data_IF_080586571801
#
_entry.id   IF_080586571801
#
_cell.length_a   1.000
_cell.length_b   1.000
_cell.length_c   1.000
_cell.angle_alpha   90.00
_cell.angle_beta   90.00
_cell.angle_gamma   90.00
#
_symmetry.space_group_name_H-M   'P 1'
#
loop_
_entity.id
_entity.type
_entity.pdbx_description
1 polymer ?
#
# COMPACT_ATOMS: atom_id res chain seq x y z
N UNK A 1 -4.64 -10.92 21.63
CA UNK A 1 -5.00 -11.10 20.08
C UNK A 1 -5.40 -10.31 18.96
N UNK A 2 -5.98 -9.43 19.52
CA UNK A 2 -6.93 -8.60 18.75
C UNK A 2 -6.08 -7.34 18.22
N UNK A 3 -4.76 -7.04 19.33
CA UNK A 3 -3.74 -6.16 18.74
C UNK A 3 -3.04 -6.58 17.43
N UNK A 4 -2.56 -7.82 17.42
CA UNK A 4 -1.86 -8.67 16.89
C UNK A 4 -2.57 -8.48 14.93
N UNK A 5 -3.93 -8.53 15.29
CA UNK A 5 -4.63 -8.67 13.86
C UNK A 5 -5.01 -7.24 13.66
N UNK A 6 -5.01 -6.21 14.73
CA UNK A 6 -5.19 -4.56 14.03
C UNK A 6 -3.30 -4.13 13.29
N UNK A 7 -2.59 -4.53 13.91
CA UNK A 7 -0.94 -4.33 13.37
C UNK A 7 -1.27 -4.84 11.98
N UNK A 8 -1.42 -6.09 11.88
CA UNK A 8 -1.37 -6.81 10.89
C UNK A 8 -2.18 -6.27 9.19
N UNK A 9 -3.33 -5.45 9.91
CA UNK A 9 -4.21 -4.93 8.86
C UNK A 9 -3.74 -3.56 8.99
N UNK A 10 -3.17 -2.74 9.89
CA UNK A 10 -2.64 -1.46 9.46
C UNK A 10 -1.17 -1.33 8.79
N UNK A 11 -0.36 -2.61 9.03
CA UNK A 11 0.82 -2.67 8.09
C UNK A 11 0.26 -2.97 6.61
N UNK A 12 -0.69 -3.60 6.54
CA UNK A 12 -0.91 -4.36 4.73
C UNK A 12 -1.57 -2.89 4.21
N UNK A 13 -2.50 -2.05 5.07
CA UNK A 13 -3.09 -0.92 4.55
C UNK A 13 -1.75 -0.32 4.08
N UNK A 14 -0.97 0.48 5.31
CA UNK A 14 0.25 1.26 4.83
C UNK A 14 1.03 0.65 3.48
N UNK A 15 1.62 -0.87 3.57
CA UNK A 15 2.12 -0.99 2.09
C UNK A 15 1.10 -0.93 1.43
N UNK A 16 0.45 -1.39 1.25
CA UNK A 16 -0.18 -1.28 -0.17
C UNK A 16 -0.79 0.38 -0.61
N UNK A 17 -1.11 1.21 0.04
CA UNK A 17 -1.97 2.41 -0.04
C UNK A 17 -1.18 3.32 0.03
N UNK A 18 -0.62 3.39 1.15
CA UNK A 18 0.10 4.43 1.61
C UNK A 18 1.95 4.53 1.40
N UNK A 19 2.62 3.57 1.10
CA UNK A 19 3.74 3.70 0.93
C UNK A 19 3.88 3.94 -0.08
N UNK A 20 5.00 5.10 -0.67
CA UNK A 20 5.34 5.53 -1.40
C UNK A 20 6.87 4.84 -2.28
N UNK A 21 7.09 4.86 -3.63
CA UNK A 21 8.18 4.49 -3.96
C UNK A 21 8.79 5.06 -5.61
N UNK A 22 10.08 5.11 -5.42
CA UNK A 22 10.80 5.88 -6.55
C UNK A 22 10.40 5.41 -7.58
N UNK A 23 10.70 4.04 -7.69
CA UNK A 23 10.64 3.30 -9.03
C UNK A 23 9.02 2.89 -9.63
N UNK A 24 7.90 3.85 -8.85
CA UNK A 24 6.68 3.71 -9.23
C UNK A 24 5.86 5.04 -9.57
N UNK A 25 7.28 6.08 -10.40
CA UNK A 25 6.90 7.50 -10.06
C UNK A 25 6.60 7.90 -8.92
N UNK A 26 7.04 7.42 -7.56
CA UNK A 26 6.62 8.06 -6.74
C UNK A 26 4.72 8.41 -5.68
N UNK A 27 4.53 6.59 -6.67
CA UNK A 27 3.03 6.34 -6.27
C UNK A 27 2.77 5.13 -5.49
N UNK A 28 1.46 4.50 -4.73
CA UNK A 28 1.36 3.64 -4.29
C UNK A 28 1.33 2.36 -4.80
N UNK A 29 1.87 1.24 -4.86
CA UNK A 29 1.43 0.59 -5.33
C UNK A 29 -0.26 0.10 -5.83
N UNK A 30 -1.20 0.65 -4.95
CA UNK A 30 -2.55 0.29 -5.52
C UNK A 30 -2.70 1.81 -6.70
N UNK A 31 -1.88 2.61 -6.60
CA UNK A 31 -2.35 4.04 -7.23
C UNK A 31 -1.21 3.70 -8.61
N UNK A 32 -0.21 2.91 -8.33
CA UNK A 32 0.25 2.67 -9.85
C UNK A 32 -0.32 1.22 -10.86
N UNK A 33 -1.05 0.51 -9.89
CA UNK A 33 -1.63 -0.52 -10.57
C UNK A 33 -3.20 -0.33 -11.40
N UNK A 34 -3.55 0.85 -10.98
CA UNK A 34 -4.46 1.60 -11.13
C UNK A 34 -3.98 2.86 -12.77
N UNK A 35 -2.89 3.14 -12.54
CA UNK A 35 -2.36 4.06 -13.71
C UNK A 35 -2.06 3.30 -14.62
N UNK A 36 -1.60 1.58 -14.98
CA UNK A 36 -1.79 0.90 -15.61
C UNK A 36 -2.51 0.54 -16.09
N UNK A 37 -4.41 0.41 -16.09
CA UNK A 37 -5.02 -0.17 -16.24
C UNK A 37 -5.76 0.45 -16.76
N UNK A 38 -5.71 1.80 -17.17
CA UNK A 38 -5.94 2.48 -18.06
C UNK A 38 -5.23 3.05 -19.41
#
# INVERSE_FOLDING_TARGET
MEDLKRDIIDYINYYNQLRIKEKLGGLSPVQYRLSQAA
#
